data_IF_276987471903
#
_entry.id   IF_276987471903
#
_cell.length_a   1.000
_cell.length_b   1.000
_cell.length_c   1.000
_cell.angle_alpha   90.00
_cell.angle_beta   90.00
_cell.angle_gamma   90.00
#
_symmetry.space_group_name_H-M   'P 1'
#
loop_
_entity.id
_entity.type
_entity.pdbx_description
1 polymer ?
#
# COMPACT_ATOMS: atom_id res chain seq x y z
N UNK A 1 0.02 23.42 20.15
CA UNK A 1 0.56 22.51 19.40
C UNK A 1 -0.15 22.15 18.21
N UNK A 2 -0.28 22.57 16.65
CA UNK A 2 -1.23 21.78 16.32
C UNK A 2 -0.68 20.42 15.63
N UNK A 3 -2.04 19.06 15.94
CA UNK A 3 -2.17 18.34 15.54
C UNK A 3 -2.48 18.21 14.36
N UNK A 4 -1.37 17.84 13.13
CA UNK A 4 -1.43 17.13 11.81
C UNK A 4 -1.59 15.89 11.76
N UNK A 5 -3.23 16.12 11.53
CA UNK A 5 -4.05 14.66 11.28
C UNK A 5 -3.17 14.13 10.16
N UNK A 6 -2.52 13.15 10.18
CA UNK A 6 -1.92 11.95 9.52
C UNK A 6 -2.73 11.51 8.28
N UNK A 7 -3.36 12.12 7.48
CA UNK A 7 -4.19 11.37 5.88
C UNK A 7 -3.23 10.46 5.62
N UNK A 8 -3.01 8.62 5.99
CA UNK A 8 -2.10 7.69 4.99
C UNK A 8 -3.40 7.33 4.24
N UNK A 9 -2.51 7.08 2.81
CA UNK A 9 -3.85 6.00 2.34
C UNK A 9 -3.13 4.95 1.89
N UNK A 10 -3.10 3.69 2.07
CA UNK A 10 -2.87 2.66 1.83
C UNK A 10 -3.33 1.64 0.69
N UNK A 11 -2.57 1.38 -0.18
CA UNK A 11 -2.27 0.88 -1.29
C UNK A 11 -1.97 -0.74 -1.57
N UNK A 12 -2.65 -1.67 -1.30
CA UNK A 12 -1.87 -3.29 -0.96
C UNK A 12 -2.27 -3.73 -2.14
N UNK A 13 -0.81 -4.49 -3.15
CA UNK A 13 -1.72 -5.61 -3.97
C UNK A 13 -0.90 -6.77 -3.32
N UNK A 14 -1.68 -7.82 -3.90
CA UNK A 14 -1.73 -8.77 -2.78
C UNK A 14 -1.47 -9.87 -4.81
N UNK A 15 -0.28 -10.85 -4.86
CA UNK A 15 -0.14 -11.94 -5.68
C UNK A 15 -1.75 -11.94 -5.35
N UNK A 16 -1.73 -12.68 -7.11
CA UNK A 16 -3.08 -13.15 -7.40
C UNK A 16 -3.13 -14.67 -7.28
N UNK A 17 -2.34 -15.45 -7.13
CA UNK A 17 -2.43 -16.88 -6.22
C UNK A 17 -2.85 -16.71 -5.04
N UNK A 18 -2.63 -15.79 -4.21
CA UNK A 18 -2.16 -15.84 -2.77
C UNK A 18 -3.68 -15.34 -1.90
N UNK A 19 -4.09 -14.26 -2.78
CA UNK A 19 -5.70 -13.82 -2.29
C UNK A 19 -6.91 -14.61 -2.44
N UNK A 20 -7.23 -14.17 -1.20
CA UNK A 20 -8.62 -15.11 -0.90
C UNK A 20 -9.79 -13.83 -0.20
N UNK A 21 -11.40 -14.78 -0.42
CA UNK A 21 -12.43 -13.59 0.08
C UNK A 21 -11.91 -13.79 1.79
N UNK A 22 -11.62 -14.35 2.51
CA UNK A 22 -11.19 -14.49 4.12
C UNK A 22 -10.09 -13.89 4.32
N UNK A 23 -8.93 -13.59 3.41
CA UNK A 23 -7.67 -12.47 3.68
C UNK A 23 -8.29 -11.16 3.39
N UNK A 24 -9.12 -11.09 2.45
CA UNK A 24 -9.63 -9.73 2.01
C UNK A 24 -10.47 -8.94 3.30
N UNK A 25 -11.47 -10.31 3.91
CA UNK A 25 -12.36 -9.62 5.19
C UNK A 25 -11.51 -9.06 6.45
N UNK A 26 -10.44 -9.95 6.33
CA UNK A 26 -9.42 -9.81 7.77
C UNK A 26 -8.60 -8.06 7.67
N UNK A 27 -8.50 -8.25 6.37
CA UNK A 27 -7.43 -6.75 6.01
C UNK A 27 -8.37 -5.81 6.21
N UNK A 28 -10.22 -5.61 5.91
CA UNK A 28 -10.46 -4.19 6.04
C UNK A 28 -11.57 -4.55 7.54
N UNK A 29 -11.47 -5.40 8.18
CA UNK A 29 -11.55 -5.79 9.50
C UNK A 29 -10.75 -4.87 10.50
N UNK A 30 -9.61 -4.58 10.10
CA UNK A 30 -8.35 -4.57 10.69
C UNK A 30 -8.08 -3.08 10.25
N UNK A 31 -8.43 -2.68 9.47
CA UNK A 31 -8.20 -1.08 8.77
C UNK A 31 -9.22 -0.13 9.37
N UNK A 32 -9.51 -0.30 10.50
CA UNK A 32 -10.54 0.78 11.34
C UNK A 32 -10.40 2.16 11.44
N UNK A 33 -9.21 2.42 11.05
CA UNK A 33 -9.01 4.18 11.11
C UNK A 33 -8.23 4.64 9.41
N UNK A 34 -8.01 4.01 8.74
CA UNK A 34 -7.28 3.87 7.54
C UNK A 34 -8.02 3.54 6.14
N UNK A 35 -7.67 4.67 5.35
CA UNK A 35 -8.14 3.82 3.87
C UNK A 35 -7.79 2.99 2.96
N UNK A 36 -8.14 1.54 3.14
CA UNK A 36 -7.07 0.83 2.69
C UNK A 36 -7.50 0.42 1.15
N UNK A 37 -6.95 0.07 0.00
CA UNK A 37 -7.55 -0.36 -1.35
C UNK A 37 -6.85 -1.47 -1.36
N UNK A 38 -7.15 -2.44 -1.89
CA UNK A 38 -6.49 -3.45 -2.23
C UNK A 38 -6.81 -4.15 -3.50
N UNK A 39 -5.73 -4.59 -3.86
CA UNK A 39 -5.38 -5.07 -5.42
C UNK A 39 -4.58 -6.11 -6.04
N UNK A 40 -5.29 -6.68 -6.95
CA UNK A 40 -4.67 -8.32 -7.29
C UNK A 40 -4.44 -8.87 -8.78
N UNK A 41 -3.42 -7.73 -8.85
CA UNK A 41 -3.87 -7.83 -10.64
C UNK A 41 -3.18 -8.97 -11.45
N UNK A 42 -1.93 -9.60 -10.51
CA UNK A 42 -1.05 -10.41 -11.60
C UNK A 42 -0.54 -11.62 -10.35
N UNK A 43 0.24 -12.08 -11.11
CA UNK A 43 0.82 -13.37 -10.38
C UNK A 43 2.24 -12.06 -10.37
N UNK A 44 2.63 -12.45 -8.94
CA UNK A 44 3.88 -12.00 -8.58
C UNK A 44 5.29 -12.73 -8.41
N UNK A 45 6.17 -12.85 -9.62
CA UNK A 45 7.41 -13.74 -9.08
C UNK A 45 8.33 -12.93 -9.07
N UNK A 46 9.27 -13.22 -8.14
CA UNK A 46 10.81 -12.74 -7.55
C UNK A 46 11.62 -12.58 -8.57
N UNK A 47 11.92 -11.22 -8.61
CA UNK A 47 13.05 -11.24 -10.07
C UNK A 47 12.58 -11.12 -11.22
N UNK A 48 11.34 -10.63 -11.31
CA UNK A 48 10.61 -11.22 -13.10
C UNK A 48 9.82 -9.61 -12.85
N UNK A 49 9.82 -9.10 -14.11
CA UNK A 49 9.14 -7.97 -14.34
C UNK A 49 7.50 -7.74 -13.82
N UNK A 50 7.17 -8.59 -13.23
CA UNK A 50 5.87 -8.73 -12.56
C UNK A 50 6.21 -7.92 -11.44
N UNK A 51 7.30 -7.85 -10.83
CA UNK A 51 6.86 -6.81 -9.41
C UNK A 51 7.31 -5.42 -9.97
N UNK A 52 7.82 -5.15 -10.99
CA UNK A 52 7.72 -3.63 -11.87
C UNK A 52 6.24 -3.43 -12.11
N UNK A 53 5.67 -4.36 -12.88
CA UNK A 53 4.15 -4.32 -13.31
C UNK A 53 3.32 -4.11 -11.64
N UNK A 54 3.85 -4.64 -10.57
CA UNK A 54 3.05 -4.32 -9.81
C UNK A 54 2.77 -3.15 -8.81
N UNK A 55 4.36 -2.66 -8.54
CA UNK A 55 4.49 -1.42 -8.33
C UNK A 55 4.02 -0.11 -9.20
N UNK A 56 3.52 -0.45 -10.23
CA UNK A 56 3.35 0.49 -11.25
C UNK A 56 1.78 0.36 -11.26
N UNK A 57 1.22 -0.50 -10.60
CA UNK A 57 -0.29 -0.89 -10.89
C UNK A 57 -0.67 0.02 -9.64
N UNK A 58 -0.10 -0.06 -8.48
CA UNK A 58 -0.04 0.87 -7.18
C UNK A 58 0.48 2.05 -7.44
N UNK A 59 1.11 2.61 -8.38
CA UNK A 59 1.79 3.86 -8.74
C UNK A 59 0.31 4.47 -9.62
N UNK A 60 -0.18 3.59 -10.45
CA UNK A 60 -0.94 4.58 -11.15
C UNK A 60 -2.54 4.74 -10.63
N UNK A 61 -2.87 3.88 -9.91
CA UNK A 61 -3.78 3.85 -8.36
C UNK A 61 -3.81 5.15 -7.75
N UNK A 62 -2.60 4.74 -7.44
CA UNK A 62 -2.54 6.35 -6.48
C UNK A 62 -2.52 7.49 -6.57
N UNK A 63 -1.94 7.37 -8.23
CA UNK A 63 -2.17 9.23 -8.95
C UNK A 63 -3.66 9.67 -9.53
N UNK A 64 -4.16 8.08 -9.81
CA UNK A 64 -5.69 8.13 -10.84
C UNK A 64 -6.65 8.84 -9.22
N UNK A 65 -6.08 8.55 -8.09
CA UNK A 65 -7.36 8.76 -6.91
C UNK A 65 -6.99 8.99 -5.67
N UNK A 66 -6.15 9.85 -5.51
CA UNK A 66 -5.43 10.93 -4.44
C UNK A 66 -4.39 11.89 -5.13
N UNK A 67 -4.87 13.11 -3.88
CA UNK A 67 -3.84 14.18 -4.25
C UNK A 67 -2.55 14.15 -3.00
N UNK A 68 -1.19 13.00 -3.32
CA UNK A 68 -0.45 12.60 -2.52
C UNK A 68 1.22 13.61 -2.59
N UNK A 69 1.60 13.94 -1.63
CA UNK A 69 2.71 14.60 -1.68
C UNK A 69 3.98 13.67 -2.16
N UNK A 70 3.87 12.54 -1.32
CA UNK A 70 4.80 11.26 -1.99
C UNK A 70 4.35 10.15 -1.59
N UNK A 71 5.16 9.03 -2.45
CA UNK A 71 4.29 7.76 -2.96
C UNK A 71 6.23 6.82 -2.44
N UNK A 72 5.40 6.01 -0.94
CA UNK A 72 6.52 4.89 -0.64
C UNK A 72 5.84 3.64 -1.28
N UNK A 73 7.18 3.13 -2.05
CA UNK A 73 6.56 1.52 -1.83
C UNK A 73 7.32 0.35 -0.96
N UNK A 74 6.55 0.05 0.04
CA UNK A 74 7.06 -1.22 0.67
C UNK A 74 6.55 -2.29 0.39
N UNK A 75 7.02 -3.74 0.73
CA UNK A 75 6.80 -4.97 1.24
C UNK A 75 6.38 -5.25 2.32
N UNK A 76 5.93 -6.38 1.91
CA UNK A 76 5.23 -7.24 3.36
C UNK A 76 6.24 -7.87 4.54
N UNK A 77 7.65 -7.11 3.76
CA UNK A 77 9.53 -8.13 4.45
C UNK A 77 9.46 -6.62 5.52
N UNK A 78 9.23 -5.44 5.00
CA UNK A 78 9.31 -3.71 5.64
C UNK A 78 8.90 -3.91 7.08
N UNK A 79 9.92 -3.12 7.77
CA UNK A 79 9.73 -2.58 9.38
C UNK A 79 10.24 -1.12 8.97
N UNK A 80 9.13 -0.27 9.70
CA UNK A 80 9.32 1.17 9.87
C UNK A 80 10.37 1.17 10.83
N UNK A 81 11.33 1.52 11.12
CA UNK A 81 12.46 1.97 12.47
C UNK A 81 12.11 2.92 12.68
N UNK A 82 11.27 4.17 12.29
CA UNK A 82 10.79 5.52 12.67
C UNK A 82 9.50 6.05 12.91
N UNK A 83 8.78 7.17 13.36
CA UNK A 83 7.57 7.08 12.79
C UNK A 83 7.32 7.89 11.62
N UNK A 84 6.03 7.98 11.15
CA UNK A 84 5.56 8.36 9.98
C UNK A 84 5.95 9.90 10.06
N UNK A 85 5.65 10.82 10.97
CA UNK A 85 5.96 11.67 11.36
C UNK A 85 7.52 12.33 10.74
N UNK A 86 8.62 11.38 10.81
CA UNK A 86 9.83 11.49 10.26
C UNK A 86 9.77 11.17 9.22
N UNK A 87 9.13 10.53 8.15
CA UNK A 87 9.18 10.62 6.63
C UNK A 87 8.43 11.41 6.06
N UNK A 88 7.75 11.96 6.92
CA UNK A 88 7.19 13.21 5.93
C UNK A 88 7.72 14.23 5.20
N UNK A 89 9.10 14.21 5.12
CA UNK A 89 10.07 15.46 5.09
C UNK A 89 11.10 14.69 3.95
N UNK A 90 11.18 13.73 3.17
CA UNK A 90 12.07 13.60 2.74
C UNK A 90 11.12 12.66 0.98
#
# INVERSE_FOLDING_TARGET
MNNLILNILIYIHFDKERVNNQLLKEIVNYAESSKIVVISTQKVTLGAPSVMKAEFDLLELAYKSSNYKNFHLISGQDLALKTAKKYMFF
#
